data_IF_605513616851
#
_entry.id   IF_605513616851
#
_cell.length_a   1.000
_cell.length_b   1.000
_cell.length_c   1.000
_cell.angle_alpha   90.00
_cell.angle_beta   90.00
_cell.angle_gamma   90.00
#
_symmetry.space_group_name_H-M   'P 1'
#
loop_
_entity.id
_entity.type
_entity.pdbx_description
1 polymer ?
#
# COMPACT_ATOMS: atom_id res chain seq x y z
N UNK A 1 1.13 -10.00 -17.72
CA UNK A 1 0.17 -9.80 -16.77
C UNK A 1 0.92 -9.26 -15.30
N UNK A 2 0.12 -8.75 -14.33
CA UNK A 2 0.78 -8.21 -13.47
C UNK A 2 0.71 -8.92 -12.16
N UNK A 3 1.61 -9.42 -11.07
CA UNK A 3 1.72 -9.98 -10.15
C UNK A 3 2.54 -9.00 -8.60
N UNK A 4 1.58 -9.79 -8.08
CA UNK A 4 2.57 -8.79 -6.43
C UNK A 4 3.01 -9.85 -5.69
N UNK A 5 4.46 -8.66 -5.68
CA UNK A 5 4.91 -9.24 -4.81
C UNK A 5 5.63 -9.09 -2.92
N UNK A 6 6.10 -9.81 -2.68
CA UNK A 6 5.90 -9.26 -1.32
C UNK A 6 7.63 -9.37 -0.58
N UNK A 7 8.40 -8.41 -0.12
CA UNK A 7 9.57 -8.25 -0.03
C UNK A 7 9.34 -8.51 1.44
N UNK A 8 10.92 -9.12 2.30
CA UNK A 8 11.06 -9.31 3.69
C UNK A 8 12.73 -9.20 3.88
N UNK A 9 12.81 -8.45 5.04
CA UNK A 9 14.24 -8.38 5.35
C UNK A 9 14.20 -9.64 6.97
N UNK A 10 15.32 -10.45 6.76
CA UNK A 10 14.87 -11.48 7.47
C UNK A 10 13.60 -11.97 8.07
N UNK A 11 12.91 -12.16 7.19
CA UNK A 11 11.91 -12.70 7.28
C UNK A 11 10.66 -11.76 7.56
N UNK A 12 10.67 -10.57 8.37
CA UNK A 12 10.26 -9.72 8.26
C UNK A 12 9.22 -8.55 7.22
N UNK A 13 8.26 -8.48 7.22
CA UNK A 13 7.59 -7.68 5.97
C UNK A 13 8.45 -6.48 5.70
N UNK A 14 8.59 -5.70 5.00
CA UNK A 14 9.28 -4.52 4.31
C UNK A 14 8.54 -3.87 3.43
N UNK A 15 8.27 -4.78 2.25
CA UNK A 15 6.91 -4.00 1.11
C UNK A 15 6.66 -4.61 0.41
N UNK A 16 5.25 -4.68 -0.06
CA UNK A 16 4.50 -5.25 -0.91
C UNK A 16 4.73 -4.23 -2.28
N UNK A 17 4.24 -4.74 -3.63
CA UNK A 17 4.46 -3.83 -4.82
C UNK A 17 3.98 -5.31 -5.94
N UNK A 18 3.77 -4.34 -6.80
CA UNK A 18 3.38 -4.76 -8.06
C UNK A 18 3.82 -4.98 -9.37
N UNK A 19 3.96 -5.59 -10.23
CA UNK A 19 5.00 -5.51 -11.30
C UNK A 19 4.64 -6.54 -12.21
N UNK A 20 4.62 -6.42 -13.66
CA UNK A 20 4.57 -7.32 -14.81
C UNK A 20 5.82 -7.93 -15.25
N UNK A 21 6.75 -8.56 -14.11
CA UNK A 21 7.74 -8.93 -14.81
C UNK A 21 7.42 -10.17 -15.77
N UNK A 22 8.64 -10.77 -16.21
CA UNK A 22 8.85 -11.68 -16.96
C UNK A 22 8.58 -13.25 -15.88
N UNK A 23 8.26 -13.83 -15.89
CA UNK A 23 8.09 -15.02 -14.91
C UNK A 23 9.43 -15.51 -14.76
N UNK A 24 9.64 -16.25 -15.78
CA UNK A 24 11.42 -16.64 -16.31
C UNK A 24 12.89 -15.85 -15.23
N UNK A 25 12.15 -14.90 -15.43
CA UNK A 25 12.97 -13.84 -13.82
C UNK A 25 13.52 -14.68 -12.77
N UNK A 26 14.64 -14.53 -12.28
CA UNK A 26 14.98 -14.85 -10.83
C UNK A 26 15.08 -13.69 -10.44
N UNK A 27 14.44 -14.56 -8.87
CA UNK A 27 13.75 -13.67 -7.67
C UNK A 27 14.62 -12.62 -7.37
N UNK A 28 16.34 -12.92 -7.81
CA UNK A 28 17.47 -11.70 -7.17
C UNK A 28 17.17 -10.83 -8.14
N UNK A 29 17.09 -11.13 -9.18
CA UNK A 29 16.96 -9.78 -10.73
C UNK A 29 15.78 -9.25 -10.46
N UNK A 30 14.21 -9.60 -10.53
CA UNK A 30 13.17 -9.46 -9.83
C UNK A 30 13.10 -8.18 -8.81
N UNK A 31 13.74 -8.71 -7.66
CA UNK A 31 14.23 -8.15 -6.32
C UNK A 31 15.29 -6.57 -6.54
N UNK A 32 16.11 -7.02 -7.37
CA UNK A 32 17.02 -5.74 -8.01
C UNK A 32 15.93 -4.77 -8.62
N UNK A 33 15.65 -4.99 -9.74
CA UNK A 33 14.90 -4.11 -10.20
C UNK A 33 13.69 -2.98 -9.66
N UNK A 34 12.92 -3.98 -8.71
CA UNK A 34 12.61 -2.97 -7.62
C UNK A 34 12.98 -2.27 -6.90
N UNK A 35 14.24 -2.85 -6.45
CA UNK A 35 14.37 -1.77 -5.02
C UNK A 35 15.44 -0.95 -5.69
N UNK A 36 15.97 -0.55 -6.93
CA UNK A 36 16.65 0.24 -7.69
C UNK A 36 15.07 1.10 -8.43
N UNK A 37 13.57 1.03 -7.97
CA UNK A 37 12.52 1.58 -8.58
C UNK A 37 12.58 3.18 -7.72
N UNK A 38 12.24 3.78 -8.50
CA UNK A 38 11.69 5.45 -8.12
C UNK A 38 10.63 5.57 -7.07
N UNK A 39 9.97 4.15 -7.42
CA UNK A 39 8.83 4.17 -5.97
C UNK A 39 9.14 3.77 -4.45
N UNK A 40 10.39 3.01 -4.46
CA UNK A 40 11.15 2.52 -3.27
C UNK A 40 11.44 3.85 -2.17
N UNK A 41 11.10 3.71 -0.92
CA UNK A 41 11.42 4.24 0.02
C UNK A 41 12.86 4.39 0.68
N UNK A 42 13.36 4.86 0.75
CA UNK A 42 14.41 5.31 0.82
C UNK A 42 15.15 4.91 1.96
N UNK A 43 14.68 4.48 2.60
CA UNK A 43 15.06 3.79 3.70
C UNK A 43 15.09 2.10 3.68
N UNK A 44 14.09 1.86 2.50
CA UNK A 44 14.20 0.40 2.04
C UNK A 44 15.73 0.01 1.60
N UNK A 45 15.74 0.91 0.20
CA UNK A 45 17.07 0.64 -0.69
C UNK A 45 18.03 0.53 0.71
N UNK A 46 18.64 1.51 1.51
CA UNK A 46 19.71 1.66 2.25
C UNK A 46 19.83 0.70 3.20
N UNK A 47 18.75 -0.03 3.49
CA UNK A 47 18.76 -1.74 4.45
C UNK A 47 19.27 -2.48 3.70
N UNK A 48 18.41 -2.43 2.09
CA UNK A 48 19.47 -3.37 0.89
C UNK A 48 20.43 -3.67 0.53
N UNK A 49 21.32 -2.07 0.46
CA UNK A 49 22.51 -1.80 0.35
C UNK A 49 23.19 -2.19 1.58
N UNK A 50 23.20 -2.24 2.83
CA UNK A 50 24.13 -2.80 3.84
C UNK A 50 23.76 -4.38 3.74
N UNK A 51 22.72 -4.54 3.99
CA UNK A 51 22.42 -6.01 3.79
C UNK A 51 21.67 -7.20 3.04
N UNK A 52 22.14 -7.29 1.72
CA UNK A 52 21.48 -7.34 0.64
C UNK A 52 20.89 -8.93 0.78
N UNK A 53 21.81 -9.55 1.26
CA UNK A 53 21.38 -11.32 1.91
C UNK A 53 20.45 -11.34 2.62
N UNK A 54 19.86 -11.21 3.30
CA UNK A 54 18.75 -10.72 4.28
C UNK A 54 17.34 -10.37 3.87
N UNK A 55 17.75 -10.23 2.39
CA UNK A 55 16.16 -9.33 1.26
C UNK A 55 16.11 -10.81 1.22
N UNK A 56 14.55 -11.05 1.19
CA UNK A 56 13.98 -11.92 -0.21
C UNK A 56 13.06 -11.55 -0.67
N UNK A 57 12.44 -11.70 -2.57
CA UNK A 57 11.23 -11.59 -2.33
C UNK A 57 10.46 -12.67 -3.13
N UNK A 58 9.27 -12.94 -2.54
CA UNK A 58 7.94 -14.02 -2.90
C UNK A 58 7.16 -13.20 -3.66
N UNK A 59 6.41 -14.49 -4.97
CA UNK A 59 5.41 -14.17 -5.36
C UNK A 59 3.73 -14.07 -4.29
N UNK A 60 3.19 -13.21 -4.27
CA UNK A 60 2.19 -13.84 -3.37
C UNK A 60 0.78 -14.03 -4.26
N UNK A 61 0.97 -13.15 -5.26
CA UNK A 61 -0.59 -13.13 -6.62
C UNK A 61 0.06 -13.13 -7.77
N UNK A 62 -0.31 -13.94 -8.61
CA UNK A 62 0.01 -13.79 -10.34
C UNK A 62 -1.38 -13.95 -10.87
N UNK A 63 -1.10 -13.18 -12.34
CA UNK A 63 -1.94 -13.47 -13.75
C UNK A 63 -3.10 -12.19 -13.44
N UNK A 64 -2.70 -10.96 -12.69
CA UNK A 64 -3.86 -10.10 -12.40
C UNK A 64 -3.66 -9.51 -13.91
N UNK A 65 -4.77 -9.44 -14.63
CA UNK A 65 -4.62 -8.54 -15.93
C UNK A 65 -4.81 -6.98 -16.13
N UNK A 66 -4.95 -6.59 -15.15
CA UNK A 66 -5.56 -5.21 -14.56
C UNK A 66 -4.42 -4.39 -13.36
N UNK A 67 -3.78 -3.24 -13.88
CA UNK A 67 -2.88 -2.52 -12.48
C UNK A 67 -3.78 -1.73 -11.86
N UNK A 68 -4.67 -1.82 -11.50
CA UNK A 68 -5.60 -1.00 -10.28
C UNK A 68 -6.07 -2.13 -9.83
N UNK A 69 -6.50 -3.12 -9.96
CA UNK A 69 -6.89 -4.34 -9.14
C UNK A 69 -5.30 -4.87 -8.69
N UNK A 70 -4.50 -4.97 -9.08
CA UNK A 70 -2.83 -5.02 -8.24
C UNK A 70 -2.59 -4.30 -7.52
N UNK A 71 -2.99 -2.89 -7.90
CA UNK A 71 -2.41 -1.71 -6.92
C UNK A 71 -3.34 -1.80 -5.67
N UNK A 72 -5.02 -1.92 -5.90
CA UNK A 72 -5.83 -2.18 -4.56
C UNK A 72 -5.36 -3.43 -3.85
N UNK A 73 -4.91 -4.51 -4.14
CA UNK A 73 -3.98 -5.59 -3.30
C UNK A 73 -2.79 -5.46 -2.77
N UNK A 74 -1.64 -4.36 -3.56
CA UNK A 74 -0.82 -4.30 -2.66
C UNK A 74 -1.31 -3.03 -1.92
N UNK A 75 -1.69 -2.24 -1.74
CA UNK A 75 -2.25 -1.33 -0.27
C UNK A 75 -2.82 -1.76 0.57
N UNK A 76 -3.95 -3.23 0.39
CA UNK A 76 -4.44 -3.81 1.29
C UNK A 76 -3.98 -4.22 2.08
N UNK A 77 -2.72 -5.00 1.53
CA UNK A 77 -1.28 -5.92 2.04
C UNK A 77 -0.44 -4.86 3.05
N UNK A 78 -0.17 -3.96 2.16
CA UNK A 78 0.58 -2.57 2.87
C UNK A 78 0.50 -1.99 4.33
N UNK A 79 -0.88 -2.21 4.31
CA UNK A 79 -2.12 -1.44 5.24
C UNK A 79 -1.97 -2.45 6.15
N UNK A 80 -2.42 -3.52 6.02
CA UNK A 80 -2.54 -4.66 7.26
C UNK A 80 -1.01 -5.24 8.14
N UNK A 81 -0.02 -5.29 7.17
CA UNK A 81 1.19 -5.54 7.73
C UNK A 81 1.75 -4.08 8.19
N UNK A 82 1.58 -3.08 8.02
CA UNK A 82 2.09 -1.94 8.49
C UNK A 82 1.62 -1.52 9.93
N UNK A 83 0.14 -2.29 10.62
CA UNK A 83 -0.08 -1.67 11.53
C UNK A 83 -0.36 -2.80 12.46
N UNK A 84 0.52 -4.12 12.70
CA UNK A 84 0.52 -4.88 13.70
C UNK A 84 -0.50 -4.90 14.91
N UNK A 85 -0.67 -3.62 15.06
CA UNK A 85 -1.98 -3.55 16.13
C UNK A 85 -3.38 -3.18 16.19
N UNK A 86 -3.93 -3.73 14.65
CA UNK A 86 -5.10 -3.87 14.04
C UNK A 86 -5.83 -5.32 14.13
N UNK A 87 -5.79 -5.81 14.88
CA UNK A 87 -6.18 -7.82 15.06
C UNK A 87 -6.47 -7.92 16.48
N UNK A 88 -7.23 -7.59 17.09
CA UNK A 88 -8.26 -7.57 18.45
C UNK A 88 -9.44 -6.77 18.11
N UNK A 89 -10.43 -7.14 18.14
CA UNK A 89 -12.14 -6.62 17.58
C UNK A 89 -12.10 -5.65 16.27
N UNK A 90 -12.96 -6.61 15.47
CA UNK A 90 -13.25 -6.31 14.27
C UNK A 90 -14.06 -5.61 14.01
N UNK A 91 -13.78 -3.74 14.25
CA UNK A 91 -14.87 -3.08 13.79
C UNK A 91 -14.31 -2.49 12.76
N UNK A 92 -15.28 -2.60 11.83
CA UNK A 92 -15.46 -2.38 10.44
C UNK A 92 -15.83 -1.07 10.90
N UNK A 93 -15.27 0.05 10.20
CA UNK A 93 -15.05 1.54 10.26
C UNK A 93 -16.84 1.84 9.44
N UNK A 94 -17.66 1.83 11.14
CA UNK A 94 -18.89 2.34 10.79
C UNK A 94 -18.93 3.85 10.15
N UNK A 95 -19.30 4.02 8.40
CA UNK A 95 -19.27 5.85 8.10
C UNK A 95 -20.23 6.21 9.61
N UNK A 96 -19.70 7.60 9.49
CA UNK A 96 -20.86 7.94 10.69
C UNK A 96 -21.94 8.70 10.40
N UNK A 97 -23.64 7.82 10.05
CA UNK A 97 -24.65 8.39 9.42
C UNK A 97 -24.76 9.32 10.76
N UNK A 98 -25.19 10.48 10.07
CA UNK A 98 -26.16 11.97 10.91
C UNK A 98 -25.21 12.75 11.25
N UNK A 99 -24.88 13.70 10.93
CA UNK A 99 -24.44 15.47 11.24
C UNK A 99 -25.19 15.95 10.59
N UNK A 100 -26.41 16.34 11.24
CA UNK A 100 -27.27 17.48 11.12
C UNK A 100 -27.73 18.73 10.50
N UNK A 101 -28.69 19.08 9.89
CA UNK A 101 -28.92 20.19 9.08
C UNK A 101 -28.58 21.40 9.20
N UNK A 102 -27.28 21.90 8.63
CA UNK A 102 -26.68 23.43 8.40
C UNK A 102 -28.24 24.40 8.41
N UNK A 103 -28.29 25.17 9.70
CA UNK A 103 -29.00 26.49 9.84
C UNK A 103 -28.53 27.37 8.82
N UNK A 104 -29.19 27.86 7.62
CA UNK A 104 -28.73 29.45 6.97
C UNK A 104 -28.53 30.10 7.90
N UNK A 105 -27.92 30.81 8.59
CA UNK A 105 -28.00 32.64 9.08
C UNK A 105 -28.78 33.29 7.91
N UNK A 106 -29.92 33.43 7.67
CA UNK A 106 -30.41 34.46 6.82
C UNK A 106 -30.36 36.02 7.04
N UNK A 107 -29.46 37.09 6.61
CA UNK A 107 -29.15 38.25 6.99
C UNK A 107 -29.79 39.18 7.44
N UNK A 108 -29.78 40.26 8.07
CA UNK A 108 -30.27 41.38 8.74
C UNK A 108 -29.45 42.44 7.59
N UNK A 109 -30.31 43.09 7.02
CA UNK A 109 -29.81 44.25 6.65
C UNK A 109 -31.04 45.06 6.76
N UNK A 110 -31.31 46.41 7.51
CA UNK A 110 -32.30 47.10 8.09
C UNK A 110 -32.71 47.68 6.39
N UNK A 111 -33.84 48.25 6.54
CA UNK A 111 -34.28 49.14 5.05
C UNK A 111 -34.66 50.39 6.39
N UNK A 112 -33.62 51.61 5.99
CA UNK A 112 -33.71 52.98 5.95
C UNK A 112 -34.57 53.45 4.69
N UNK A 113 -36.06 53.80 5.42
CA UNK A 113 -36.90 54.08 4.10
C UNK A 113 -37.98 55.23 4.88
#
# INVERSE_FOLDING_TARGET
MYSVFIITNKKKFVLATYNDFNPELSDLTKLQLILNGPTIPFSVSEQYFKTPEDFEIRTFKSGISNALEASLEVNSINLVKANPQTTADGHVPVLPKTRKPRTKKAQQSETEG
#
